data_IF_416539598870
#
_entry.id   IF_416539598870
#
_cell.length_a   1.000
_cell.length_b   1.000
_cell.length_c   1.000
_cell.angle_alpha   90.00
_cell.angle_beta   90.00
_cell.angle_gamma   90.00
#
_symmetry.space_group_name_H-M   'P 1'
#
loop_
_entity.id
_entity.type
_entity.pdbx_description
1 polymer ?
#
# COMPACT_ATOMS: atom_id res chain seq x y z
N UNK A 1 -5.86 -10.40 -16.09
CA UNK A 1 -5.29 -8.77 -16.03
C UNK A 1 -4.07 -8.86 -15.82
N UNK A 2 -3.03 -7.89 -16.59
CA UNK A 2 -1.46 -8.43 -16.36
C UNK A 2 -1.33 -7.33 -14.70
N UNK A 3 -0.02 -7.57 -14.52
CA UNK A 3 0.23 -6.98 -13.12
C UNK A 3 0.40 -5.36 -13.22
N UNK A 4 1.09 -5.26 -14.28
CA UNK A 4 1.37 -3.82 -14.90
C UNK A 4 0.12 -2.80 -14.52
N UNK A 5 -1.44 -4.08 -15.23
CA UNK A 5 -2.29 -2.70 -15.64
C UNK A 5 -3.68 -3.10 -14.55
N UNK A 6 -3.16 -4.53 -13.48
CA UNK A 6 -3.49 -3.80 -11.86
C UNK A 6 -2.52 -2.65 -11.19
N UNK A 7 -1.66 -2.76 -11.25
CA UNK A 7 -0.85 -1.74 -10.50
C UNK A 7 -1.49 -0.21 -11.18
N UNK A 8 -1.58 0.02 -12.17
CA UNK A 8 -1.99 1.03 -12.43
C UNK A 8 -3.67 1.59 -12.40
N UNK A 9 -4.04 0.31 -12.10
CA UNK A 9 -5.99 0.29 -11.72
C UNK A 9 -5.61 1.28 -10.21
N UNK A 10 -4.86 0.43 -9.36
CA UNK A 10 -4.44 0.64 -7.64
C UNK A 10 -4.19 2.22 -7.88
N UNK A 11 -2.96 2.55 -8.50
CA UNK A 11 -2.84 3.71 -8.37
C UNK A 11 -4.13 4.68 -8.74
N UNK A 12 -4.07 4.75 -9.71
CA UNK A 12 -5.52 5.44 -10.17
C UNK A 12 -6.74 5.51 -8.84
N UNK A 13 -6.79 4.58 -8.38
CA UNK A 13 -8.19 4.10 -7.05
C UNK A 13 -7.59 4.78 -5.83
N UNK A 14 -5.82 4.53 -5.75
CA UNK A 14 -5.31 5.34 -4.85
C UNK A 14 -5.33 7.21 -4.64
N UNK A 15 -4.93 7.55 -5.89
CA UNK A 15 -5.44 9.07 -6.49
C UNK A 15 -6.60 9.45 -5.78
N UNK A 16 -7.38 9.00 -6.18
CA UNK A 16 -9.18 9.26 -6.16
C UNK A 16 -9.40 9.36 -4.49
N UNK A 17 -8.47 8.09 -3.29
CA UNK A 17 -9.17 7.56 -2.34
C UNK A 17 -8.44 9.35 -1.83
N UNK A 18 -6.93 9.22 -1.80
CA UNK A 18 -6.02 10.29 -1.63
C UNK A 18 -6.99 11.76 -1.48
N UNK A 19 -7.52 12.11 -2.89
CA UNK A 19 -7.92 13.79 -3.20
C UNK A 19 -8.93 13.28 -2.07
N UNK A 20 -10.41 12.36 -1.60
CA UNK A 20 -11.10 12.65 -1.44
C UNK A 20 -11.21 12.59 0.20
N UNK A 21 -9.91 12.16 0.61
CA UNK A 21 -9.68 12.05 2.31
C UNK A 21 -9.99 13.40 2.09
N UNK A 22 -8.22 14.28 2.11
CA UNK A 22 -7.87 15.13 1.49
C UNK A 22 -8.49 16.32 1.71
N UNK A 23 -9.83 16.35 0.85
CA UNK A 23 -10.71 17.49 0.61
C UNK A 23 -12.02 17.41 1.68
N UNK A 24 -12.06 16.38 2.32
CA UNK A 24 -13.76 16.01 2.79
C UNK A 24 -12.77 16.22 3.97
N UNK A 25 -11.66 16.33 4.48
CA UNK A 25 -11.67 16.18 6.26
C UNK A 25 -10.47 16.96 5.90
N UNK A 26 -10.17 17.95 5.73
CA UNK A 26 -8.90 19.03 5.54
C UNK A 26 -8.99 19.65 6.49
N UNK A 27 -9.76 20.05 7.41
CA UNK A 27 -10.12 20.73 8.74
C UNK A 27 -9.93 19.69 10.13
N UNK A 28 -10.08 18.13 9.22
CA UNK A 28 -9.84 17.26 10.68
C UNK A 28 -8.21 17.74 11.30
N UNK A 29 -8.15 16.76 12.65
CA UNK A 29 -7.21 17.10 13.05
C UNK A 29 -5.88 15.82 12.69
N UNK A 30 -4.91 16.36 13.06
CA UNK A 30 -3.75 15.26 12.03
C UNK A 30 -3.93 13.61 12.34
N UNK A 31 -4.50 13.56 13.50
CA UNK A 31 -4.65 12.13 13.81
C UNK A 31 -5.74 11.32 13.48
N UNK A 32 -7.06 12.18 13.23
CA UNK A 32 -7.56 11.81 12.24
C UNK A 32 -7.52 11.68 10.37
N UNK A 33 -6.62 12.46 10.43
CA UNK A 33 -6.14 12.15 8.81
C UNK A 33 -5.74 11.59 8.74
N UNK A 34 -4.52 11.24 9.55
CA UNK A 34 -3.87 9.76 9.55
C UNK A 34 -4.51 8.26 9.63
N UNK A 35 -5.55 7.85 10.42
CA UNK A 35 -6.37 7.05 10.52
C UNK A 35 -6.92 7.09 9.49
N UNK A 36 -7.49 7.97 9.04
CA UNK A 36 -8.25 7.71 7.51
C UNK A 36 -7.37 7.28 6.26
N UNK A 37 -6.27 7.93 6.63
CA UNK A 37 -4.90 7.54 5.19
C UNK A 37 -4.73 5.94 5.24
N UNK A 38 -4.69 5.29 7.05
CA UNK A 38 -4.63 4.31 6.88
C UNK A 38 -5.66 3.04 6.50
N UNK A 39 -6.92 3.71 6.55
CA UNK A 39 -8.25 2.91 6.83
C UNK A 39 -8.52 3.13 4.68
N UNK A 40 -8.59 4.36 4.19
CA UNK A 40 -8.93 4.11 3.05
C UNK A 40 -7.48 3.86 1.84
N UNK A 41 -5.74 4.55 1.72
CA UNK A 41 -5.20 4.77 0.99
C UNK A 41 -3.76 3.20 1.43
N UNK A 42 -4.00 2.71 2.45
CA UNK A 42 -3.45 1.67 2.36
C UNK A 42 -3.19 0.50 2.18
N UNK A 43 -4.84 0.11 1.97
CA UNK A 43 -5.55 -0.78 0.90
C UNK A 43 -5.20 -0.93 -0.75
N UNK A 44 -4.14 -1.70 -0.66
CA UNK A 44 -3.89 -2.22 -2.10
C UNK A 44 -4.30 -3.49 -2.36
N UNK A 45 -5.04 -3.48 -3.11
CA UNK A 45 -5.55 -4.86 -3.38
C UNK A 45 -4.76 -5.51 -4.01
N UNK A 46 -4.61 -7.21 -3.81
CA UNK A 46 -4.31 -8.18 -4.80
C UNK A 46 -2.40 -7.68 -4.63
N UNK A 47 -1.75 -6.88 -4.11
CA UNK A 47 -0.60 -6.33 -3.97
C UNK A 47 0.11 -7.14 -4.11
N UNK A 48 -0.15 -8.40 -3.27
CA UNK A 48 0.94 -9.54 -2.06
C UNK A 48 1.17 -10.68 -3.78
N UNK A 49 0.57 -10.58 -4.74
CA UNK A 49 0.53 -11.26 -6.20
C UNK A 49 0.82 -10.57 -7.28
N UNK A 50 1.34 -9.81 -7.47
CA UNK A 50 2.47 -8.78 -8.21
C UNK A 50 3.74 -9.54 -8.18
N UNK A 51 4.09 -10.11 -9.31
CA UNK A 51 5.59 -10.66 -9.71
C UNK A 51 5.44 -9.97 -11.08
N UNK A 52 5.18 -9.62 -12.15
CA UNK A 52 5.63 -9.57 -13.35
C UNK A 52 5.48 -8.24 -13.92
N UNK A 53 6.11 -7.31 -13.36
CA UNK A 53 5.52 -5.89 -13.29
C UNK A 53 7.22 -5.18 -13.45
N UNK A 54 7.37 -3.74 -13.93
CA UNK A 54 8.74 -3.21 -14.28
C UNK A 54 8.85 -2.13 -13.05
N UNK A 55 9.93 -1.93 -12.63
CA UNK A 55 10.83 -0.88 -11.74
C UNK A 55 9.96 0.45 -11.77
N UNK A 56 9.67 1.10 -13.00
CA UNK A 56 8.97 2.54 -13.09
C UNK A 56 7.59 2.22 -12.46
N UNK A 57 6.77 1.31 -13.05
CA UNK A 57 5.60 0.82 -12.57
C UNK A 57 5.22 1.02 -11.24
N UNK A 58 5.87 0.28 -10.59
CA UNK A 58 6.04 0.47 -9.21
C UNK A 58 6.16 1.63 -8.46
N UNK A 59 7.09 2.15 -8.83
CA UNK A 59 8.11 3.78 -8.32
C UNK A 59 6.53 4.72 -8.69
N UNK A 60 5.96 4.89 -9.90
CA UNK A 60 4.89 5.47 -10.29
C UNK A 60 4.08 5.35 -9.02
N UNK A 61 3.49 4.28 -8.80
CA UNK A 61 2.89 3.84 -7.33
C UNK A 61 3.42 4.42 -6.19
N UNK A 62 4.22 3.76 -5.80
CA UNK A 62 5.29 4.45 -4.67
C UNK A 62 5.04 5.93 -4.54
N UNK A 63 5.21 6.60 -5.42
CA UNK A 63 5.27 7.98 -5.47
C UNK A 63 3.79 8.79 -5.89
N UNK A 64 2.68 8.07 -6.25
CA UNK A 64 1.72 8.42 -5.94
C UNK A 64 1.00 8.72 -4.32
N UNK A 65 1.67 7.60 -3.69
CA UNK A 65 1.22 7.37 -2.12
C UNK A 65 1.85 8.10 -1.31
N UNK A 66 3.18 8.61 -1.44
CA UNK A 66 4.10 9.95 -1.28
C UNK A 66 3.33 10.77 -1.01
N UNK A 67 2.86 11.54 -2.23
CA UNK A 67 2.08 12.58 -2.69
C UNK A 67 0.92 12.33 -2.34
N UNK A 68 0.10 11.57 -2.06
CA UNK A 68 -1.15 11.83 -1.84
C UNK A 68 -0.96 11.82 0.17
N UNK A 69 -0.05 11.37 0.57
CA UNK A 69 0.23 11.55 1.84
C UNK A 69 0.63 12.90 2.74
N UNK A 70 1.95 14.11 1.64
CA UNK A 70 1.96 14.84 1.55
C UNK A 70 0.95 16.11 1.49
N UNK A 71 -0.01 15.64 0.82
CA UNK A 71 -1.27 16.62 0.04
C UNK A 71 -1.90 16.45 1.50
N UNK A 72 -2.36 15.05 2.14
CA UNK A 72 -3.11 14.98 3.24
C UNK A 72 -2.64 15.89 4.52
N UNK A 73 -1.57 15.97 4.50
CA UNK A 73 -0.88 16.46 5.73
C UNK A 73 -0.42 17.69 5.62
N UNK A 74 -0.34 18.54 4.53
CA UNK A 74 0.02 19.94 4.10
C UNK A 74 1.04 19.69 3.92
N UNK A 75 1.94 18.66 3.70
CA UNK A 75 3.68 19.06 4.25
C UNK A 75 4.80 19.99 2.35
N UNK A 76 5.71 20.54 2.35
CA UNK A 76 6.06 20.92 1.61
C UNK A 76 6.10 19.46 0.71
N UNK A 77 6.37 19.90 -0.74
CA UNK A 77 6.71 18.75 -1.88
C UNK A 77 8.19 18.34 -1.50
N UNK A 78 8.90 19.61 -0.92
CA UNK A 78 10.64 18.70 -1.02
C UNK A 78 10.56 18.78 0.80
N UNK A 79 10.05 17.31 0.56
CA UNK A 79 10.61 16.62 2.04
C UNK A 79 11.13 15.08 2.40
N UNK A 80 11.96 14.87 3.20
CA UNK A 80 11.75 13.32 3.50
C UNK A 80 10.31 12.87 3.68
N UNK A 81 10.81 11.48 2.87
CA UNK A 81 9.57 10.74 2.34
C UNK A 81 9.71 9.71 4.06
N UNK A 82 10.83 9.27 4.13
CA UNK A 82 10.83 8.64 5.22
C UNK A 82 10.57 8.96 6.59
N UNK A 83 10.98 10.36 6.26
CA UNK A 83 10.81 10.84 7.68
C UNK A 83 9.33 11.67 7.83
N UNK A 84 8.60 12.01 7.19
CA UNK A 84 7.39 11.74 7.59
C UNK A 84 6.11 10.97 7.49
N UNK A 85 6.82 10.08 6.95
CA UNK A 85 6.03 8.32 8.08
C UNK A 85 6.36 8.15 8.99
N UNK A 86 7.59 8.49 9.67
CA UNK A 86 7.92 8.12 11.22
C UNK A 86 7.30 9.23 11.65
N UNK A 87 7.72 10.32 11.49
CA UNK A 87 6.95 11.20 12.34
C UNK A 87 5.53 10.89 13.00
N UNK A 88 4.27 10.76 11.57
CA UNK A 88 3.19 10.27 11.92
C UNK A 88 2.86 8.94 12.50
N UNK A 89 3.86 8.22 12.48
CA UNK A 89 4.36 6.72 13.20
C UNK A 89 2.92 6.01 12.25
N UNK A 90 3.55 5.95 11.13
CA UNK A 90 2.03 5.45 10.26
C UNK A 90 3.74 4.35 9.28
N UNK A 91 2.91 3.57 8.45
CA UNK A 91 4.13 2.45 7.33
C UNK A 91 4.14 3.57 6.26
N UNK A 92 5.33 3.38 5.65
CA UNK A 92 5.73 3.80 4.68
C UNK A 92 5.20 2.68 3.13
N UNK A 93 5.23 3.19 1.93
CA UNK A 93 4.64 2.14 0.77
C UNK A 93 5.50 1.04 0.81
N UNK A 94 7.09 0.55 1.28
CA UNK A 94 7.73 -0.79 1.11
C UNK A 94 7.15 -1.44 2.77
N UNK A 95 7.27 -0.91 3.85
CA UNK A 95 6.35 -1.35 4.98
C UNK A 95 5.06 -2.44 4.81
N UNK A 96 4.01 -1.57 4.05
CA UNK A 96 2.74 -1.65 3.38
C UNK A 96 3.04 -3.13 2.53
N UNK A 97 3.68 -2.96 1.40
CA UNK A 97 3.59 -4.02 0.70
C UNK A 97 4.18 -5.24 1.40
N UNK A 98 5.41 -4.97 1.99
CA UNK A 98 6.33 -6.32 3.22
C UNK A 98 5.21 -7.00 4.01
N UNK A 99 4.01 -5.92 4.48
CA UNK A 99 3.63 -6.59 5.61
C UNK A 99 2.00 -7.24 4.54
N UNK A 100 1.79 -6.78 3.57
CA UNK A 100 0.52 -7.21 2.78
C UNK A 100 1.20 -8.71 2.20
N UNK A 101 2.35 -8.79 1.42
CA UNK A 101 3.29 -10.18 1.17
C UNK A 101 3.32 -11.09 2.75
N UNK A 102 3.75 -10.74 3.34
CA UNK A 102 4.18 -11.58 4.33
C UNK A 102 2.61 -12.14 4.89
N UNK A 103 1.18 -10.90 5.63
CA UNK A 103 0.47 -11.30 5.87
C UNK A 103 -0.70 -12.52 5.29
N UNK A 104 -0.18 -13.00 3.70
CA UNK A 104 -0.97 -13.72 2.64
C UNK A 104 -0.14 -15.24 2.93
N UNK A 105 0.82 -15.01 2.98
CA UNK A 105 1.96 -16.50 3.15
C UNK A 105 1.75 -16.45 4.88
N UNK A 106 1.42 -15.91 5.45
CA UNK A 106 1.07 -16.55 6.78
C UNK A 106 -0.11 -17.75 7.07
N UNK A 107 -1.53 -16.72 6.21
CA UNK A 107 -2.62 -17.32 5.90
C UNK A 107 -2.55 -18.54 5.04
N UNK A 108 -1.71 -18.58 4.31
CA UNK A 108 -1.31 -19.72 3.12
C UNK A 108 -1.12 -20.59 4.24
N UNK A 109 -0.37 -20.56 5.01
CA UNK A 109 0.97 -21.44 5.50
C UNK A 109 -0.27 -22.28 7.05
N UNK A 110 -0.76 -21.38 7.87
CA UNK A 110 -1.78 -21.34 8.72
C UNK A 110 -2.94 -22.22 8.35
N UNK A 111 -3.47 -22.35 6.97
CA UNK A 111 -4.77 -22.80 6.50
C UNK A 111 -4.97 -24.21 6.35
N UNK A 112 -5.83 -25.02 7.15
CA UNK A 112 -6.14 -25.97 6.78
C UNK A 112 -6.94 -26.68 5.65
N UNK A 113 -7.10 -25.84 5.38
CA UNK A 113 -7.72 -26.65 3.48
C UNK A 113 -6.33 -27.22 2.56
N UNK A 114 -7.00 -28.23 2.66
CA UNK A 114 -5.77 -29.15 1.55
C UNK A 114 -5.14 -28.69 0.57
N UNK A 115 -5.50 -27.69 -0.52
CA UNK A 115 -5.28 -27.04 -1.35
C UNK A 115 -4.43 -25.94 -1.40
N UNK A 116 -4.62 -25.05 -0.09
CA UNK A 116 -3.56 -24.23 0.01
C UNK A 116 -2.71 -24.81 1.16
N UNK A 117 -2.36 -25.79 1.87
CA UNK A 117 -1.77 -26.96 2.14
C UNK A 117 -0.82 -27.05 1.36
N UNK A 118 -0.58 -27.78 0.28
CA UNK A 118 -0.11 -28.59 -0.98
C UNK A 118 0.42 -27.40 -1.23
N UNK A 119 -0.14 -26.18 -1.32
CA UNK A 119 0.38 -24.93 -1.94
C UNK A 119 1.67 -24.10 -1.63
N UNK A 120 1.80 -24.42 0.18
CA UNK A 120 2.80 -23.88 0.74
C UNK A 120 3.72 -24.77 1.30
N UNK A 121 3.86 -26.24 0.70
CA UNK A 121 4.84 -27.42 0.89
C UNK A 121 5.57 -26.94 -0.29
N UNK A 122 5.07 -27.04 -1.68
CA UNK A 122 5.81 -25.93 -2.83
C UNK A 122 6.52 -24.79 -2.79
N UNK A 123 6.10 -23.82 -1.74
CA UNK A 123 6.69 -22.81 -1.78
C UNK A 123 7.81 -22.80 -0.93
N UNK A 124 8.18 -23.89 -0.11
CA UNK A 124 9.40 -24.37 1.06
C UNK A 124 10.19 -25.26 0.08
N UNK A 125 9.91 -25.67 -0.89
CA UNK A 125 11.23 -26.73 -1.86
C UNK A 125 11.56 -25.46 -2.88
N UNK A 126 13.19 -25.17 -2.56
CA UNK A 126 14.01 -24.25 -3.69
C UNK A 126 13.47 -24.25 -4.90
#
# INVERSE_FOLDING_TARGET
MSDIKDIERERRALAVRCNMVARRFARCNKQVKITLFKAYCQTFYTCSLWVSYTQRTYNDLRVQYNNGFRVLMELPRFCSASLMFAEARTDDFYAIMRKRAASVMSRIRGSSNGILKTLSEKLDNP
#
